data_IF_002455347177
#
_entry.id   IF_002455347177
#
_cell.length_a   1.000
_cell.length_b   1.000
_cell.length_c   1.000
_cell.angle_alpha   90.00
_cell.angle_beta   90.00
_cell.angle_gamma   90.00
#
_symmetry.space_group_name_H-M   'P 1'
#
loop_
_entity.id
_entity.type
_entity.pdbx_description
1 polymer ?
#
# COMPACT_ATOMS: atom_id res chain seq x y z
N UNK A 1 -16.94 33.69 -20.18
CA UNK A 1 -16.13 33.49 -19.27
C UNK A 1 -16.49 32.08 -18.98
N UNK A 2 -16.04 30.78 -19.29
CA UNK A 2 -16.65 29.59 -18.74
C UNK A 2 -16.05 29.16 -18.11
N UNK A 3 -16.74 28.31 -16.56
CA UNK A 3 -16.38 28.07 -15.54
C UNK A 3 -16.28 26.57 -15.64
N UNK A 4 -15.26 25.76 -15.57
CA UNK A 4 -15.24 24.30 -15.80
C UNK A 4 -15.10 23.80 -13.53
N UNK A 5 -15.68 22.58 -13.68
CA UNK A 5 -15.49 22.21 -12.20
C UNK A 5 -14.84 20.70 -12.60
N UNK A 6 -13.71 20.28 -11.11
CA UNK A 6 -13.62 19.05 -11.40
C UNK A 6 -14.50 18.01 -11.53
N UNK A 7 -14.67 17.18 -12.13
CA UNK A 7 -15.70 15.76 -12.46
C UNK A 7 -15.45 14.78 -10.82
N UNK A 8 -16.06 14.68 -10.55
CA UNK A 8 -16.26 13.58 -9.49
C UNK A 8 -15.67 12.07 -10.08
N UNK A 9 -14.34 11.97 -9.73
CA UNK A 9 -13.50 10.88 -10.95
C UNK A 9 -12.45 10.29 -9.04
N UNK A 10 -12.51 9.22 -8.42
CA UNK A 10 -11.55 8.66 -8.07
C UNK A 10 -10.86 8.18 -8.84
N UNK A 11 -10.05 8.38 -9.84
CA UNK A 11 -9.31 7.63 -10.71
C UNK A 11 -8.73 6.51 -10.49
N UNK A 12 -8.62 5.38 -10.72
CA UNK A 12 -8.58 3.90 -10.73
C UNK A 12 -6.66 3.64 -9.94
N UNK A 13 -6.07 4.84 -10.31
CA UNK A 13 -4.48 4.96 -10.01
C UNK A 13 -4.11 6.06 -8.90
N UNK A 14 -5.78 7.01 -8.41
CA UNK A 14 -5.59 7.29 -6.88
C UNK A 14 -6.32 6.11 -6.77
N UNK A 15 -7.63 5.57 -6.69
CA UNK A 15 -7.92 4.58 -5.82
C UNK A 15 -6.85 2.98 -5.29
N UNK A 16 -5.94 2.82 -6.67
CA UNK A 16 -5.49 2.17 -6.72
C UNK A 16 -3.90 2.22 -5.58
N UNK A 17 -3.12 3.60 -5.72
CA UNK A 17 -2.76 4.74 -5.19
C UNK A 17 -2.83 4.96 -3.57
N UNK A 18 -4.10 4.79 -3.89
CA UNK A 18 -5.47 5.14 -1.78
C UNK A 18 -5.25 3.75 -1.32
N UNK A 19 -5.44 2.69 -2.44
CA UNK A 19 -5.21 1.24 -1.18
C UNK A 19 -3.67 1.08 -0.84
N UNK A 20 -2.87 1.13 -2.31
CA UNK A 20 -1.30 0.91 -2.01
C UNK A 20 -1.29 2.03 -0.72
N UNK A 21 -1.18 3.30 -1.23
CA UNK A 21 -1.16 4.08 -0.09
C UNK A 21 -1.88 3.40 1.75
N UNK A 22 -3.05 3.16 1.53
CA UNK A 22 -3.88 2.75 2.58
C UNK A 22 -3.16 1.77 3.18
N UNK A 23 -2.35 0.58 2.49
CA UNK A 23 -1.77 -0.63 2.74
C UNK A 23 -0.58 -0.41 3.10
N UNK A 24 0.28 1.07 2.33
CA UNK A 24 1.64 1.18 2.65
C UNK A 24 2.27 2.84 3.50
N UNK A 25 1.11 3.36 3.20
CA UNK A 25 0.76 5.09 4.24
C UNK A 25 1.82 4.54 5.43
N UNK A 26 1.20 4.02 6.57
CA UNK A 26 1.62 3.60 8.08
C UNK A 26 3.44 3.53 7.35
N UNK A 27 4.34 2.52 6.55
CA UNK A 27 5.25 2.54 6.05
C UNK A 27 5.88 3.75 5.47
N UNK A 28 5.12 4.26 4.67
CA UNK A 28 5.49 5.32 4.27
C UNK A 28 5.69 6.91 5.32
N UNK A 29 4.79 7.24 5.74
CA UNK A 29 5.36 8.29 6.89
C UNK A 29 6.31 7.97 7.75
N UNK A 30 6.17 6.62 8.56
CA UNK A 30 7.65 6.03 9.33
C UNK A 30 8.88 6.66 8.17
N UNK A 31 8.96 6.06 6.89
CA UNK A 31 10.29 6.60 5.89
C UNK A 31 10.16 7.94 5.87
N UNK A 32 9.54 9.06 5.94
CA UNK A 32 9.53 10.24 5.31
C UNK A 32 9.29 11.37 6.31
N UNK A 33 8.95 11.01 7.48
CA UNK A 33 8.95 11.90 8.61
C UNK A 33 9.91 11.77 9.78
N UNK A 34 10.61 10.77 9.64
CA UNK A 34 11.82 10.39 10.58
C UNK A 34 10.68 9.84 11.97
N UNK A 35 11.63 9.97 13.32
CA UNK A 35 11.20 9.28 14.64
C UNK A 35 9.65 9.91 15.03
N UNK A 36 9.52 10.97 14.72
CA UNK A 36 8.53 12.01 15.55
C UNK A 36 6.67 11.19 15.25
N UNK A 37 6.76 10.61 13.71
CA UNK A 37 5.39 9.99 13.59
C UNK A 37 5.45 8.40 14.02
N UNK A 38 6.48 7.59 13.65
CA UNK A 38 6.57 6.54 14.29
C UNK A 38 6.23 6.80 15.93
N UNK A 39 6.53 7.72 16.68
CA UNK A 39 6.47 8.32 18.07
C UNK A 39 4.47 8.69 18.00
N UNK A 40 4.35 9.09 17.66
CA UNK A 40 2.82 9.60 17.37
C UNK A 40 1.93 7.93 17.26
N UNK A 41 2.41 7.18 16.12
CA UNK A 41 1.48 6.07 15.96
C UNK A 41 2.19 5.01 17.21
N UNK A 42 3.26 4.67 17.43
CA UNK A 42 3.51 3.75 18.82
C UNK A 42 2.73 4.42 20.14
N UNK A 43 2.85 6.16 20.12
CA UNK A 43 1.62 6.76 21.43
C UNK A 43 0.11 6.11 21.26
N UNK A 44 -0.15 6.27 19.79
CA UNK A 44 -1.61 5.97 19.46
C UNK A 44 -1.86 4.33 19.86
N UNK A 45 -0.93 3.64 19.63
CA UNK A 45 -1.10 2.14 19.34
C UNK A 45 -1.00 1.72 20.79
N UNK A 46 -0.18 2.10 21.47
CA UNK A 46 0.21 1.51 22.89
C UNK A 46 -1.47 2.44 23.50
N UNK A 47 -1.85 3.87 23.65
CA UNK A 47 -3.15 4.06 23.70
C UNK A 47 -4.16 3.39 23.46
N UNK A 48 -4.22 2.81 22.65
CA UNK A 48 -5.06 1.46 21.87
C UNK A 48 -4.85 0.68 22.68
N UNK A 49 -4.05 -0.36 22.81
CA UNK A 49 -3.59 -1.57 23.54
C UNK A 49 -4.18 -1.80 24.82
N UNK A 50 -3.33 -0.35 25.59
CA UNK A 50 -3.34 -0.19 27.29
C UNK A 50 -5.18 0.12 27.26
N UNK A 51 -5.92 0.44 26.48
CA UNK A 51 -7.31 0.42 26.62
C UNK A 51 -8.25 -0.98 26.37
N UNK A 52 -7.41 -2.09 26.18
CA UNK A 52 -7.95 -3.63 26.07
C UNK A 52 -8.78 -3.81 24.75
N UNK A 53 -8.61 -2.75 23.88
CA UNK A 53 -8.91 -3.05 22.23
C UNK A 53 -7.50 -4.05 21.86
N UNK A 54 -7.85 -5.21 20.91
CA UNK A 54 -7.28 -5.70 20.39
C UNK A 54 -6.39 -4.73 19.32
N UNK A 55 -4.72 -5.16 19.15
CA UNK A 55 -3.88 -4.43 18.62
C UNK A 55 -4.56 -4.27 17.36
N UNK A 56 -4.81 -5.34 16.66
CA UNK A 56 -5.39 -5.86 15.20
C UNK A 56 -6.08 -4.90 14.80
N UNK A 57 -7.07 -4.90 15.91
CA UNK A 57 -8.35 -4.04 16.12
C UNK A 57 -8.43 -2.81 15.61
N UNK A 58 -7.40 -2.00 16.36
CA UNK A 58 -6.77 -0.83 16.19
C UNK A 58 -6.05 -0.51 15.00
N UNK A 59 -5.50 -0.91 14.28
CA UNK A 59 -4.33 -0.95 13.32
C UNK A 59 -5.06 -0.71 12.24
N UNK A 60 -6.32 -1.43 12.26
CA UNK A 60 -7.45 -2.16 11.22
C UNK A 60 -8.21 -0.84 11.33
N UNK A 61 -8.25 -0.27 12.29
CA UNK A 61 -9.59 1.06 12.34
C UNK A 61 -8.76 2.07 12.37
N UNK A 62 -7.24 2.26 12.51
CA UNK A 62 -6.64 3.66 11.68
C UNK A 62 -6.38 3.19 10.48
N UNK A 63 -6.57 2.08 9.72
CA UNK A 63 -6.22 2.48 8.36
C UNK A 63 -8.01 2.99 7.99
N UNK A 64 -8.57 2.06 8.31
CA UNK A 64 -10.10 2.74 7.64
C UNK A 64 -10.33 4.28 8.25
N UNK A 65 -9.83 4.74 9.38
CA UNK A 65 -9.83 6.85 9.51
C UNK A 65 -9.10 6.79 8.21
N UNK A 66 -8.22 6.66 8.14
CA UNK A 66 -6.92 7.00 7.07
C UNK A 66 -7.41 7.33 6.31
N UNK A 67 -8.43 5.99 5.16
CA UNK A 67 -9.09 5.95 4.38
C UNK A 67 -10.75 6.60 4.06
N UNK A 68 -11.07 7.41 5.10
CA UNK A 68 -12.12 8.08 5.33
C UNK A 68 -11.67 9.39 5.08
N UNK A 69 -10.52 10.10 5.89
CA UNK A 69 -9.98 11.09 5.48
C UNK A 69 -9.42 11.35 4.40
N UNK A 70 -9.10 10.15 3.80
CA UNK A 70 -8.25 10.46 2.40
C UNK A 70 -9.39 10.48 1.24
N UNK A 71 -10.58 10.12 1.57
CA UNK A 71 -12.41 10.29 1.12
C UNK A 71 -12.35 11.48 0.93
N UNK A 72 -12.24 11.56 2.52
CA UNK A 72 -13.19 13.14 2.46
C UNK A 72 -12.32 14.53 1.87
N UNK A 73 -11.05 14.45 2.19
CA UNK A 73 -9.95 15.33 1.75
C UNK A 73 -9.90 15.14 -0.24
N UNK A 74 -10.45 14.14 -0.66
CA UNK A 74 -10.54 14.24 -2.01
C UNK A 74 -12.04 15.13 -2.71
N UNK A 75 -13.32 14.44 -1.58
CA UNK A 75 -14.92 15.44 -1.49
C UNK A 75 -13.98 17.27 -1.70
N UNK A 76 -13.72 17.30 -0.49
CA UNK A 76 -12.72 18.37 -0.13
C UNK A 76 -12.11 18.93 -1.02
N UNK A 77 -11.23 18.23 -2.08
CA UNK A 77 -10.64 19.00 -2.99
C UNK A 77 -11.83 19.34 -4.21
N UNK A 78 -11.84 18.06 -4.84
CA UNK A 78 -13.31 18.13 -6.40
C UNK A 78 -14.31 19.14 -5.34
N UNK A 79 -14.75 20.01 -4.41
CA UNK A 79 -15.63 20.99 -3.98
C UNK A 79 -15.06 22.19 -3.95
N UNK A 80 -13.55 21.93 -3.89
CA UNK A 80 -12.91 23.22 -3.64
C UNK A 80 -12.26 24.32 -5.02
N UNK A 81 -11.75 23.09 -5.94
CA UNK A 81 -11.41 23.23 -7.10
C UNK A 81 -12.13 24.09 -8.18
N UNK A 82 -12.04 25.43 -8.63
CA UNK A 82 -12.66 25.74 -9.83
C UNK A 82 -11.49 26.03 -10.68
N UNK A 83 -11.44 25.84 -11.81
CA UNK A 83 -11.08 26.39 -13.26
C UNK A 83 -12.00 27.12 -14.30
N UNK A 84 -11.41 28.35 -14.33
CA UNK A 84 -11.59 29.36 -15.16
C UNK A 84 -10.80 29.46 -16.59
N UNK A 85 -11.39 29.06 -18.02
CA UNK A 85 -11.23 29.40 -18.82
C UNK A 85 -12.02 30.98 -19.67
N UNK A 86 -10.81 31.59 -20.23
CA UNK A 86 -11.69 32.88 -20.40
C UNK A 86 -10.78 33.40 -22.22
N UNK A 87 -11.52 34.56 -22.79
CA UNK A 87 -10.71 35.06 -24.14
C UNK A 87 -9.16 35.27 -23.12
N UNK A 88 -8.86 36.06 -22.06
CA UNK A 88 -7.73 36.29 -22.25
C UNK A 88 -6.87 35.19 -21.09
N UNK A 89 -7.35 34.24 -20.59
CA UNK A 89 -6.33 32.99 -19.92
C UNK A 89 -7.18 31.93 -19.08
N UNK A 90 -6.09 31.53 -18.78
CA UNK A 90 -6.93 30.22 -17.53
C UNK A 90 -6.43 30.36 -16.08
N UNK A 91 -7.60 30.28 -15.49
CA UNK A 91 -7.12 30.36 -13.96
C UNK A 91 -7.66 29.23 -13.10
N UNK A 92 -6.74 28.55 -11.90
CA UNK A 92 -7.29 27.73 -11.07
C UNK A 92 -7.58 28.25 -10.04
N UNK A 93 -8.89 28.12 -9.54
CA UNK A 93 -8.73 28.83 -7.77
C UNK A 93 -9.32 28.08 -6.99
N UNK A 94 -9.09 28.29 -5.64
CA UNK A 94 -8.91 27.29 -4.71
C UNK A 94 -9.74 28.14 -3.78
N UNK A 95 -11.15 27.33 -3.29
CA UNK A 95 -12.34 28.02 -2.25
C UNK A 95 -11.62 27.85 -1.01
N UNK A 96 -11.49 26.04 -0.29
CA UNK A 96 -10.91 26.13 0.33
C UNK A 96 -9.68 26.17 1.20
N UNK A 97 -9.53 26.61 2.19
CA UNK A 97 -8.21 27.14 3.16
C UNK A 97 -7.49 26.28 3.66
N UNK A 98 -8.14 24.79 3.50
CA UNK A 98 -7.18 23.35 4.14
C UNK A 98 -6.19 23.29 2.94
N UNK A 99 -7.39 22.71 1.30
CA UNK A 99 -6.59 22.18 -0.04
C UNK A 99 -5.88 23.57 -0.60
N UNK A 100 -5.66 24.47 -0.10
CA UNK A 100 -4.75 26.20 -1.30
C UNK A 100 -3.09 25.50 -0.10
N UNK A 101 -3.41 24.83 1.12
CA UNK A 101 -2.01 24.14 1.40
C UNK A 101 -1.02 23.24 0.42
N UNK A 102 -2.30 22.43 -0.34
CA UNK A 102 -1.49 21.16 -1.05
C UNK A 102 -1.65 21.91 -2.62
N UNK A 103 -2.28 22.65 -2.72
CA UNK A 103 -2.73 23.06 -4.37
C UNK A 103 -2.88 24.41 -4.12
N UNK A 104 -1.73 25.47 -4.77
CA UNK A 104 -1.44 26.74 -5.24
C UNK A 104 -2.18 27.14 -5.94
N UNK A 105 -3.32 28.31 -6.10
CA UNK A 105 -4.08 29.18 -7.07
C UNK A 105 -3.01 29.56 -7.51
N UNK A 106 -3.30 29.63 -9.14
CA UNK A 106 -2.60 29.97 -10.32
C UNK A 106 -3.37 30.96 -11.12
N UNK A 107 -2.99 31.49 -12.17
CA UNK A 107 -3.53 32.35 -13.42
C UNK A 107 -2.30 32.30 -14.59
N UNK A 108 -2.67 31.96 -15.67
CA UNK A 108 -1.65 31.91 -17.11
C UNK A 108 -2.43 32.68 -17.93
N UNK A 109 -2.19 33.92 -18.87
CA UNK A 109 -2.46 34.95 -19.81
C UNK A 109 -2.19 33.85 -20.95
N UNK A 110 -2.96 34.04 -21.93
CA UNK A 110 -2.74 33.31 -23.03
C UNK A 110 -1.84 33.82 -23.55
N UNK A 111 -1.43 34.99 -23.65
CA UNK A 111 -0.37 35.95 -24.11
C UNK A 111 1.29 35.47 -23.61
N UNK A 112 1.34 34.66 -22.85
CA UNK A 112 2.66 34.31 -21.99
C UNK A 112 2.52 32.90 -22.37
N UNK A 113 1.68 32.17 -23.35
CA UNK A 113 1.91 30.89 -23.31
C UNK A 113 2.68 30.68 -24.56
N UNK A 114 3.35 30.00 -24.31
CA UNK A 114 4.13 29.57 -25.76
C UNK A 114 3.54 28.20 -26.41
N UNK A 115 3.39 27.37 -25.95
CA UNK A 115 2.31 26.24 -26.55
C UNK A 115 1.56 25.37 -25.19
N UNK A 116 0.34 24.93 -26.03
CA UNK A 116 -0.32 23.75 -25.18
C UNK A 116 0.42 22.56 -25.67
N UNK A 117 0.51 21.72 -24.62
CA UNK A 117 0.88 19.97 -24.98
C UNK A 117 -0.03 18.89 -24.37
N UNK A 118 -0.65 18.19 -25.31
CA UNK A 118 -1.54 17.07 -24.78
C UNK A 118 -0.40 15.72 -24.78
N UNK A 119 -0.45 15.54 -23.33
CA UNK A 119 0.80 14.75 -22.97
C UNK A 119 -0.12 13.17 -22.77
N UNK A 120 0.49 12.18 -23.14
CA UNK A 120 0.04 10.79 -22.88
C UNK A 120 0.74 10.56 -21.51
N UNK A 121 0.40 9.91 -20.35
CA UNK A 121 0.75 9.57 -19.39
C UNK A 121 0.69 8.23 -18.96
N UNK A 122 1.43 7.49 -18.38
CA UNK A 122 1.27 6.01 -17.74
C UNK A 122 0.07 6.31 -16.92
N UNK A 123 -0.49 4.60 -17.03
CA UNK A 123 -2.12 4.68 -16.49
C UNK A 123 -3.11 5.43 -16.91
N UNK A 124 -3.41 5.50 -18.70
CA UNK A 124 -4.57 6.41 -19.27
C UNK A 124 -5.03 7.50 -18.94
N UNK A 125 -3.52 8.29 -18.59
CA UNK A 125 -4.32 9.23 -17.94
C UNK A 125 -3.83 10.25 -18.96
N UNK A 126 -4.57 11.39 -19.79
CA UNK A 126 -4.23 12.57 -21.05
C UNK A 126 -4.00 13.70 -19.81
N UNK A 127 -2.96 14.41 -19.48
CA UNK A 127 -2.43 15.79 -19.46
C UNK A 127 -2.18 16.88 -19.82
N UNK A 128 -2.73 17.72 -19.79
CA UNK A 128 -2.58 19.05 -20.63
C UNK A 128 -1.29 19.90 -19.97
N UNK A 129 0.10 20.51 -20.75
CA UNK A 129 0.72 20.72 -20.13
C UNK A 129 0.80 22.47 -20.62
N UNK A 130 0.38 23.40 -20.37
CA UNK A 130 1.10 24.52 -20.47
C UNK A 130 1.95 25.20 -20.34
N UNK A 131 2.65 25.23 -20.90
CA UNK A 131 4.45 25.99 -21.55
C UNK A 131 4.07 27.23 -21.47
N UNK A 132 5.01 28.22 -20.35
CA UNK A 132 5.05 29.18 -20.59
C UNK A 132 6.32 29.95 -20.89
N UNK A 133 6.01 31.43 -21.57
CA UNK A 133 7.72 31.68 -21.94
C UNK A 133 8.52 32.03 -20.74
N UNK A 134 9.76 31.47 -20.40
CA UNK A 134 10.06 31.32 -19.25
C UNK A 134 10.82 30.12 -18.96
N UNK A 135 10.28 28.88 -19.91
CA UNK A 135 10.34 28.09 -19.31
C UNK A 135 9.77 27.06 -18.08
N UNK A 136 8.44 27.89 -17.44
CA UNK A 136 7.63 27.57 -16.48
C UNK A 136 6.38 26.58 -17.38
N UNK A 137 6.17 25.64 -16.50
CA UNK A 137 5.32 24.64 -16.74
C UNK A 137 4.29 24.23 -16.11
N UNK A 138 2.84 24.05 -16.36
CA UNK A 138 1.93 23.64 -15.54
C UNK A 138 1.03 22.60 -16.11
N UNK A 139 0.90 21.43 -15.32
CA UNK A 139 0.27 20.39 -15.83
C UNK A 139 -1.43 20.32 -14.96
N UNK A 140 -2.24 19.61 -15.89
CA UNK A 140 -3.76 19.81 -15.88
C UNK A 140 -4.32 18.01 -16.38
N UNK A 141 -5.24 17.55 -15.30
CA UNK A 141 -5.66 16.16 -16.30
C UNK A 141 -6.50 16.45 -17.06
N UNK A 142 -7.07 16.05 -18.12
CA UNK A 142 -7.94 16.55 -19.47
C UNK A 142 -9.60 16.17 -19.06
N UNK A 143 -9.33 14.82 -18.49
CA UNK A 143 -10.77 14.05 -18.01
C UNK A 143 -11.21 14.50 -16.90
N UNK A 144 -10.81 15.08 -16.20
CA UNK A 144 -10.84 16.01 -14.53
C UNK A 144 -11.89 16.93 -14.38
N UNK A 145 -12.17 17.92 -15.96
CA UNK A 145 -12.91 18.76 -16.08
C UNK A 145 -14.02 18.75 -16.45
N UNK A 146 -14.90 19.49 -16.10
CA UNK A 146 -16.67 19.25 -16.58
C UNK A 146 -17.47 20.31 -16.43
N UNK A 147 -18.67 20.82 -17.01
CA UNK A 147 -19.23 21.61 -16.95
C UNK A 147 -20.12 21.34 -15.65
N UNK A 148 -20.25 22.60 -14.81
CA UNK A 148 -21.29 22.84 -13.73
C UNK A 148 -22.83 21.72 -14.35
N UNK A 149 -22.96 22.33 -15.50
CA UNK A 149 -24.56 21.87 -15.77
C UNK A 149 -24.79 20.67 -16.16
N UNK A 150 -23.42 19.86 -16.08
CA UNK A 150 -23.49 18.32 -16.55
C UNK A 150 -24.21 17.67 -14.91
N UNK A 151 -25.76 16.92 -15.42
CA UNK A 151 -25.72 16.49 -14.22
C UNK A 151 -25.58 15.16 -13.96
N UNK A 152 -24.60 15.07 -13.61
CA UNK A 152 -23.43 13.62 -12.96
C UNK A 152 -23.78 13.01 -11.92
N UNK A 153 -25.10 12.00 -12.18
CA UNK A 153 -25.74 11.67 -10.58
C UNK A 153 -23.96 10.83 -9.81
N UNK A 154 -24.14 11.46 -9.27
CA UNK A 154 -23.55 9.88 -8.19
C UNK A 154 -23.78 8.75 -8.01
N UNK A 155 -23.34 7.70 -8.75
CA UNK A 155 -23.55 6.37 -8.64
C UNK A 155 -22.81 5.44 -9.51
N UNK A 156 -23.19 4.44 -9.79
CA UNK A 156 -22.41 3.79 -10.68
C UNK A 156 -21.77 3.85 -12.01
N UNK A 157 -21.84 4.99 -12.29
CA UNK A 157 -21.83 6.05 -13.50
C UNK A 157 -20.16 6.17 -13.22
N UNK A 158 -19.85 7.23 -11.84
CA UNK A 158 -18.62 7.58 -11.85
C UNK A 158 -18.13 6.46 -11.55
N UNK A 159 -17.92 4.95 -11.09
CA UNK A 159 -17.21 3.84 -11.21
C UNK A 159 -16.78 3.45 -12.41
N UNK A 160 -17.57 3.33 -13.67
CA UNK A 160 -17.37 2.98 -14.97
C UNK A 160 -16.38 4.09 -15.54
N UNK A 161 -16.73 5.09 -15.12
CA UNK A 161 -15.71 6.45 -15.55
C UNK A 161 -14.09 6.54 -15.12
N UNK A 162 -14.22 6.11 -14.03
CA UNK A 162 -12.99 5.88 -13.40
C UNK A 162 -11.87 4.18 -13.88
N UNK A 163 -12.80 3.34 -14.42
CA UNK A 163 -12.26 2.32 -14.99
C UNK A 163 -11.94 2.36 -16.89
N UNK A 164 -12.91 3.12 -17.27
CA UNK A 164 -12.62 3.90 -18.35
C UNK A 164 -13.14 5.35 -18.64
N UNK A 165 -11.83 6.00 -18.62
CA UNK A 165 -12.30 7.31 -19.16
C UNK A 165 -12.13 7.69 -20.59
N UNK A 166 -13.23 8.69 -20.76
CA UNK A 166 -13.46 9.22 -21.82
C UNK A 166 -12.20 9.26 -23.04
N UNK A 167 -12.12 9.14 -24.13
CA UNK A 167 -10.61 9.84 -24.83
C UNK A 167 -10.74 10.68 -24.81
N UNK A 168 -9.75 11.57 -24.99
CA UNK A 168 -9.46 12.88 -24.42
C UNK A 168 -9.76 13.91 -25.40
N UNK A 169 -10.03 13.26 -26.29
CA UNK A 169 -10.78 14.30 -27.83
C UNK A 169 -12.25 14.49 -27.44
N UNK A 170 -12.76 13.92 -26.77
CA UNK A 170 -14.15 13.82 -26.20
C UNK A 170 -14.11 14.82 -24.53
N UNK A 171 -13.34 15.08 -23.93
CA UNK A 171 -12.89 16.08 -22.88
C UNK A 171 -13.60 17.07 -22.83
N UNK A 172 -14.51 18.17 -21.86
CA UNK A 172 -15.12 19.88 -21.59
C UNK A 172 -14.01 20.25 -21.97
N UNK A 173 -13.20 20.08 -21.51
CA UNK A 173 -11.67 21.48 -21.67
C UNK A 173 -11.20 21.26 -22.90
N UNK A 174 -10.64 20.22 -23.32
CA UNK A 174 -10.49 20.36 -25.04
C UNK A 174 -11.42 21.26 -25.93
N UNK A 175 -12.78 21.05 -25.74
CA UNK A 175 -13.66 21.40 -26.15
C UNK A 175 -13.72 22.84 -25.97
N UNK A 176 -13.74 23.66 -24.77
CA UNK A 176 -13.67 25.06 -23.99
C UNK A 176 -12.67 25.61 -24.86
N UNK A 177 -11.18 24.91 -24.69
CA UNK A 177 -9.94 25.87 -25.44
C UNK A 177 -10.14 26.32 -26.88
N UNK A 178 -10.72 24.74 -27.77
CA UNK A 178 -11.23 25.30 -29.04
C UNK A 178 -12.20 25.31 -29.46
N UNK A 179 -12.99 26.03 -28.86
CA UNK A 179 -13.46 27.43 -29.07
C UNK A 179 -12.75 28.48 -28.31
N UNK A 180 -12.10 28.65 -27.53
CA UNK A 180 -11.26 30.04 -27.45
C UNK A 180 -10.32 30.45 -28.66
N UNK A 181 -10.50 29.49 -29.79
CA UNK A 181 -9.28 29.14 -30.67
C UNK A 181 -7.69 28.89 -30.33
N UNK A 182 -7.54 28.22 -28.80
CA UNK A 182 -5.99 27.97 -28.13
C UNK A 182 -5.82 26.73 -29.18
N UNK A 183 -4.95 26.76 -30.01
CA UNK A 183 -4.27 25.31 -30.57
C UNK A 183 -3.66 24.67 -29.69
N UNK A 184 -4.34 23.26 -29.49
CA UNK A 184 -3.53 22.15 -28.43
C UNK A 184 -2.87 21.28 -29.68
N UNK A 185 -1.16 21.04 -29.27
CA UNK A 185 -0.44 19.99 -30.01
C UNK A 185 -0.73 18.98 -29.28
N UNK A 186 -1.26 17.58 -30.17
CA UNK A 186 -1.12 16.45 -29.81
C UNK A 186 0.25 15.81 -29.75
N UNK A 187 0.60 15.56 -28.49
CA UNK A 187 1.91 14.31 -28.37
C UNK A 187 1.57 13.20 -27.89
N UNK A 188 0.27 13.16 -28.00
CA UNK A 188 -0.13 11.39 -26.92
C UNK A 188 0.32 10.19 -27.87
N UNK A 189 0.56 10.18 -29.22
CA UNK A 189 0.91 9.38 -30.32
C UNK A 189 2.36 9.16 -29.70
N UNK A 190 3.47 10.12 -29.92
CA UNK A 190 4.89 10.39 -29.47
C UNK A 190 4.90 9.52 -28.14
N UNK A 191 4.36 10.23 -27.41
CA UNK A 191 4.12 9.30 -25.64
C UNK A 191 3.68 8.45 -25.73
N UNK A 192 2.44 7.22 -26.51
CA UNK A 192 2.35 6.45 -26.62
C UNK A 192 3.38 5.75 -27.41
N UNK A 193 4.39 6.02 -27.88
CA UNK A 193 5.53 5.47 -28.70
C UNK A 193 6.42 5.36 -27.57
N UNK A 194 6.43 6.38 -26.68
CA UNK A 194 7.48 6.16 -25.20
C UNK A 194 7.12 5.24 -24.23
N UNK A 195 5.49 5.21 -24.08
CA UNK A 195 4.53 4.12 -23.47
C UNK A 195 4.84 2.61 -23.79
N UNK A 196 5.10 2.31 -24.90
CA UNK A 196 5.27 1.06 -25.68
C UNK A 196 6.51 0.05 -24.97
N UNK A 197 6.90 0.80 -23.45
CA UNK A 197 7.81 0.18 -22.87
C UNK A 197 6.93 -1.24 -22.02
N UNK A 198 7.19 -2.26 -23.11
CA UNK A 198 6.76 -3.69 -22.44
C UNK A 198 7.58 -4.47 -21.86
N UNK A 199 7.30 -4.53 -20.02
CA UNK A 199 8.00 -5.45 -18.97
C UNK A 199 8.73 -6.37 -19.59
N UNK A 200 8.24 -7.41 -20.88
CA UNK A 200 8.72 -8.79 -20.93
C UNK A 200 9.69 -8.29 -22.06
N UNK A 201 10.08 -7.42 -22.86
CA UNK A 201 10.72 -7.06 -23.46
C UNK A 201 12.74 -6.52 -23.08
N UNK A 202 12.39 -5.77 -22.24
CA UNK A 202 13.23 -5.46 -21.23
C UNK A 202 13.89 -6.55 -20.24
N UNK A 203 15.25 -6.77 -20.68
CA UNK A 203 16.17 -7.77 -19.67
C UNK A 203 15.80 -8.15 -17.88
N UNK A 204 16.05 -6.18 -17.58
CA UNK A 204 16.29 -6.33 -16.30
C UNK A 204 14.40 -6.00 -15.61
N UNK A 205 13.59 -5.99 -15.97
CA UNK A 205 12.10 -6.30 -15.45
C UNK A 205 12.05 -7.54 -16.13
N UNK A 206 12.03 -8.38 -16.84
CA UNK A 206 12.44 -9.62 -16.87
C UNK A 206 12.72 -9.90 -15.81
N UNK A 207 13.93 -10.12 -15.37
CA UNK A 207 14.61 -10.57 -14.17
C UNK A 207 13.84 -10.15 -12.79
N UNK A 208 13.30 -9.32 -13.25
CA UNK A 208 12.65 -8.37 -11.81
C UNK A 208 11.59 -9.44 -11.26
N UNK A 209 10.97 -9.11 -12.27
CA UNK A 209 9.98 -10.35 -12.64
C UNK A 209 9.54 -11.67 -12.31
N UNK A 210 10.77 -12.21 -12.30
CA UNK A 210 11.57 -14.09 -12.35
C UNK A 210 11.58 -13.74 -10.68
N UNK A 211 12.27 -13.17 -10.18
CA UNK A 211 12.32 -12.50 -8.70
C UNK A 211 11.47 -12.57 -8.00
N UNK A 212 10.29 -11.72 -8.31
CA UNK A 212 8.71 -11.52 -7.78
C UNK A 212 8.44 -12.99 -7.53
N UNK A 213 8.71 -13.69 -9.11
CA UNK A 213 7.94 -15.02 -8.58
C UNK A 213 8.03 -15.81 -8.23
N UNK A 214 9.14 -16.23 -8.11
CA UNK A 214 10.41 -16.80 -7.33
C UNK A 214 9.94 -16.96 -5.84
N UNK A 215 10.05 -15.57 -5.63
CA UNK A 215 9.83 -15.16 -3.98
C UNK A 215 8.17 -14.98 -3.50
N UNK A 216 7.68 -14.58 -4.28
CA UNK A 216 6.17 -14.90 -3.83
C UNK A 216 5.36 -16.18 -3.67
N UNK A 217 5.97 -17.51 -4.64
CA UNK A 217 5.81 -18.60 -4.70
C UNK A 217 6.48 -19.23 -3.40
N UNK A 218 7.60 -19.07 -2.69
CA UNK A 218 8.09 -19.36 -1.82
C UNK A 218 7.16 -18.65 -0.66
N UNK A 219 7.05 -17.89 -0.42
CA UNK A 219 6.28 -17.12 0.58
C UNK A 219 4.61 -17.75 0.66
N UNK A 220 4.25 -18.53 -0.59
CA UNK A 220 2.99 -18.88 0.04
C UNK A 220 3.31 -20.30 -0.10
N UNK A 221 4.18 -20.99 -0.55
CA UNK A 221 4.60 -22.53 -0.52
C UNK A 221 4.58 -22.80 1.00
N UNK A 222 5.79 -22.01 1.17
CA UNK A 222 5.87 -22.74 2.30
C UNK A 222 5.12 -22.06 3.73
N UNK A 223 5.09 -20.36 3.70
CA UNK A 223 4.47 -20.04 4.63
C UNK A 223 3.54 -20.39 4.88
N UNK A 224 2.23 -21.23 3.72
CA UNK A 224 1.31 -21.64 4.12
C UNK A 224 0.99 -23.18 4.54
N UNK A 225 2.15 -23.80 3.35
CA UNK A 225 1.70 -25.18 3.25
C UNK A 225 2.43 -26.39 4.03
N UNK A 226 3.88 -25.80 3.70
CA UNK A 226 5.25 -26.53 4.08
C UNK A 226 5.71 -25.86 5.84
N UNK A 227 5.53 -24.76 6.40
CA UNK A 227 5.63 -24.32 7.52
C UNK A 227 5.00 -24.64 8.90
N UNK A 228 5.61 -26.22 9.48
CA UNK A 228 5.08 -26.51 10.95
C UNK A 228 5.59 -25.47 11.66
N UNK A 229 5.99 -24.76 11.35
CA UNK A 229 7.06 -24.11 12.89
C UNK A 229 6.64 -22.93 13.20
N UNK A 230 6.34 -22.08 14.11
CA UNK A 230 6.40 -20.64 14.69
C UNK A 230 7.12 -20.40 15.30
N UNK A 231 7.09 -19.14 15.31
CA UNK A 231 7.83 -18.05 16.44
C UNK A 231 6.89 -18.31 17.73
N UNK A 232 7.99 -18.75 18.79
CA UNK A 232 7.88 -18.36 20.58
C UNK A 232 7.23 -17.07 20.91
N UNK A 233 8.12 -15.79 19.96
CA UNK A 233 8.16 -14.75 20.45
C UNK A 233 7.18 -14.01 19.44
N UNK A 234 7.34 -12.44 19.25
CA UNK A 234 6.68 -11.80 18.39
C UNK A 234 7.08 -11.55 17.70
N UNK A 235 7.62 -12.16 15.94
CA UNK A 235 8.45 -12.22 14.62
C UNK A 235 8.78 -10.70 14.70
N UNK A 236 10.27 -10.64 14.34
CA UNK A 236 11.09 -9.25 14.32
C UNK A 236 10.17 -8.76 12.98
N UNK A 237 9.00 -8.28 12.87
CA UNK A 237 7.89 -7.55 11.56
C UNK A 237 9.15 -6.49 11.17
N UNK A 238 9.61 -5.58 11.93
CA UNK A 238 10.39 -4.15 11.25
C UNK A 238 11.53 -4.44 10.58
N UNK A 239 12.40 -5.70 11.50
CA UNK A 239 13.35 -6.38 10.38
C UNK A 239 12.75 -6.88 9.03
N UNK A 240 11.63 -7.91 8.60
CA UNK A 240 11.20 -7.93 7.30
C UNK A 240 10.70 -7.09 6.50
N UNK A 241 10.17 -5.94 7.28
CA UNK A 241 9.30 -4.33 6.63
C UNK A 241 10.60 -3.84 6.58
N UNK A 242 12.24 -3.97 7.28
CA UNK A 242 13.07 -2.88 6.50
C UNK A 242 13.81 -3.72 5.33
N UNK A 243 14.05 -5.10 5.48
CA UNK A 243 14.66 -5.60 4.38
C UNK A 243 13.80 -5.98 2.70
N UNK A 244 12.30 -6.06 3.22
CA UNK A 244 11.34 -5.55 2.10
C UNK A 244 11.46 -4.07 1.26
N UNK A 245 11.88 -2.67 2.35
CA UNK A 245 11.61 -1.34 2.10
C UNK A 245 13.01 -1.16 1.11
N UNK A 246 14.18 -1.81 1.97
CA UNK A 246 15.53 -1.68 1.04
C UNK A 246 15.87 -2.62 0.25
N UNK A 247 15.09 -3.74 -0.16
CA UNK A 247 15.30 -4.37 -1.65
C UNK A 247 14.14 -3.68 -2.59
N UNK A 248 13.10 -2.87 -2.40
CA UNK A 248 12.14 -2.24 -2.78
C UNK A 248 13.27 -0.84 -3.57
N UNK A 249 13.96 -0.25 -2.49
CA UNK A 249 14.90 1.09 -3.19
C UNK A 249 15.86 0.68 -4.15
N UNK A 250 16.67 -0.19 -3.80
CA UNK A 250 17.45 -1.30 -4.55
C UNK A 250 17.06 -1.42 -5.93
N UNK A 251 16.14 -2.46 -6.04
CA UNK A 251 15.65 -2.40 -6.83
C UNK A 251 15.16 -1.37 -8.01
N UNK A 252 14.35 -0.19 -7.65
CA UNK A 252 13.52 0.80 -7.49
C UNK A 252 15.28 1.62 -8.89
N UNK A 253 16.17 1.73 -7.74
CA UNK A 253 17.48 2.12 -8.41
C UNK A 253 18.40 1.68 -9.51
N UNK A 254 18.17 0.45 -9.34
CA UNK A 254 18.86 -0.63 -10.52
C UNK A 254 17.56 -0.32 -11.90
N UNK A 255 16.59 -0.98 -11.81
CA UNK A 255 15.76 -0.36 -12.78
C UNK A 255 15.84 0.87 -13.21
N UNK A 256 15.82 1.88 -12.99
CA UNK A 256 15.89 3.09 -13.08
C UNK A 256 17.18 3.30 -14.20
N UNK A 257 18.55 3.09 -13.23
CA UNK A 257 19.57 2.95 -13.85
C UNK A 257 20.21 2.65 -15.50
N UNK A 258 18.94 1.40 -15.38
CA UNK A 258 19.31 0.64 -16.61
C UNK A 258 17.79 0.70 -17.88
N UNK A 259 17.25 2.68 -17.72
CA UNK A 259 16.64 2.85 -18.26
C UNK A 259 14.83 2.22 -18.57
N UNK A 260 14.51 1.48 -17.36
CA UNK A 260 13.25 1.19 -17.12
C UNK A 260 12.30 2.58 -16.79
N UNK A 261 11.40 2.75 -17.16
CA UNK A 261 10.51 4.01 -17.41
C UNK A 261 10.08 4.47 -15.59
N UNK A 262 10.28 5.51 -14.90
CA UNK A 262 10.25 5.43 -13.59
C UNK A 262 8.63 4.93 -13.03
N UNK A 263 7.47 5.19 -13.32
CA UNK A 263 6.23 4.26 -13.36
C UNK A 263 6.65 2.95 -12.84
N UNK A 264 7.11 2.26 -14.04
CA UNK A 264 7.59 0.67 -13.75
C UNK A 264 8.61 0.60 -12.86
N UNK A 265 9.30 1.04 -12.75
CA UNK A 265 10.94 0.92 -12.17
C UNK A 265 10.30 1.40 -9.98
N UNK A 266 9.61 1.85 -10.12
CA UNK A 266 8.51 2.49 -8.65
C UNK A 266 7.45 1.06 -8.33
N UNK A 267 7.27 0.84 -9.12
CA UNK A 267 6.08 -0.41 -9.39
C UNK A 267 6.53 -1.98 -9.02
N UNK A 268 7.37 -1.89 -9.98
CA UNK A 268 7.69 -3.34 -9.71
C UNK A 268 8.91 -3.43 -8.51
N UNK A 269 9.67 -2.46 -8.24
CA UNK A 269 10.53 -2.41 -7.47
C UNK A 269 9.92 -2.32 -5.75
N UNK A 270 8.76 -1.75 -5.69
CA UNK A 270 7.53 -1.93 -4.60
C UNK A 270 7.28 -3.77 -4.65
N UNK A 271 7.23 -4.12 -5.53
CA UNK A 271 6.15 -5.24 -5.43
C UNK A 271 7.23 -6.25 -5.07
N UNK A 272 8.72 -6.57 -5.71
CA UNK A 272 9.42 -7.00 -5.42
C UNK A 272 9.91 -7.13 -4.08
N UNK A 273 10.19 -5.85 -3.35
CA UNK A 273 9.97 -5.45 -1.72
C UNK A 273 9.19 -6.28 -1.01
N UNK A 274 7.76 -5.74 -1.47
CA UNK A 274 6.64 -6.21 -0.58
C UNK A 274 6.99 -8.04 -0.25
N UNK A 275 7.12 -8.65 -1.48
CA UNK A 275 7.86 -10.44 -1.58
C UNK A 275 8.60 -10.70 -0.87
N UNK A 276 10.33 -10.20 -0.71
CA UNK A 276 10.83 -10.57 0.05
C UNK A 276 10.27 -10.14 1.28
N UNK A 277 9.96 -9.30 1.86
CA UNK A 277 9.36 -8.97 3.39
C UNK A 277 8.29 -10.02 3.72
N UNK A 278 7.47 -10.65 2.70
CA UNK A 278 6.93 -11.19 3.34
C UNK A 278 7.30 -13.18 3.44
N UNK A 279 8.47 -13.47 2.02
CA UNK A 279 9.64 -14.47 2.40
C UNK A 279 10.26 -14.18 3.32
N UNK A 280 10.80 -13.41 3.87
CA UNK A 280 11.78 -13.10 5.29
C UNK A 280 10.79 -14.31 5.86
N UNK A 281 9.60 -14.05 6.25
CA UNK A 281 8.67 -14.50 7.55
C UNK A 281 9.52 -16.37 7.39
N UNK A 282 8.53 -17.06 6.59
CA UNK A 282 9.04 -18.45 6.31
C UNK A 282 10.71 -18.37 6.36
N UNK A 283 11.49 -17.89 5.63
CA UNK A 283 12.74 -17.91 5.17
C UNK A 283 13.78 -17.64 6.59
N UNK A 284 13.36 -16.49 7.47
CA UNK A 284 14.17 -16.79 9.05
C UNK A 284 13.36 -17.99 9.77
N UNK A 285 12.26 -18.29 9.69
CA UNK A 285 12.36 -19.81 10.05
C UNK A 285 13.14 -20.84 10.18
N UNK A 286 13.65 -20.51 8.59
CA UNK A 286 14.02 -22.05 8.13
C UNK A 286 15.49 -22.00 8.13
N UNK A 287 16.09 -20.80 8.23
CA UNK A 287 17.04 -20.28 8.17
C UNK A 287 17.73 -20.96 10.50
N UNK A 288 16.71 -20.50 10.97
CA UNK A 288 17.02 -20.50 12.35
C UNK A 288 16.91 -22.47 12.48
N UNK A 289 16.10 -22.67 12.01
CA UNK A 289 15.96 -24.41 11.97
C UNK A 289 17.11 -25.02 11.03
N UNK A 290 17.87 -24.27 10.06
CA UNK A 290 18.67 -25.18 9.65
C UNK A 290 19.65 -25.18 10.57
N UNK A 291 20.56 -24.07 11.51
CA UNK A 291 21.11 -23.44 12.32
C UNK A 291 21.53 -23.82 13.46
N UNK A 292 20.35 -24.63 14.31
CA UNK A 292 19.97 -25.60 15.21
C UNK A 292 20.69 -26.76 15.35
N UNK A 293 21.65 -26.50 16.38
CA UNK A 293 22.79 -27.56 16.71
C UNK A 293 21.88 -28.72 17.74
N UNK A 294 21.16 -28.40 17.87
CA UNK A 294 20.37 -29.40 19.02
C UNK A 294 19.22 -30.28 18.56
N UNK A 295 18.12 -29.68 17.84
CA UNK A 295 17.63 -30.12 17.01
C UNK A 295 16.01 -29.24 17.82
N UNK A 296 14.77 -30.35 17.68
CA UNK A 296 13.40 -29.75 18.54
C UNK A 296 13.80 -31.15 19.85
N UNK A 297 13.83 -30.23 20.90
CA UNK A 297 13.40 -30.71 22.19
C UNK A 297 12.05 -30.47 22.80
N UNK A 298 11.07 -31.97 23.42
CA UNK A 298 10.29 -31.69 24.14
C UNK A 298 10.32 -30.96 25.30
N UNK A 299 9.64 -29.94 25.61
CA UNK A 299 9.55 -29.59 26.94
C UNK A 299 8.60 -28.98 27.92
N UNK A 300 8.29 -29.11 29.15
CA UNK A 300 6.84 -28.79 29.87
C UNK A 300 6.32 -27.82 29.92
N UNK A 301 5.50 -27.61 30.09
CA UNK A 301 4.65 -25.94 30.52
C UNK A 301 3.41 -26.09 30.93
N UNK A 302 3.17 -25.45 32.10
CA UNK A 302 2.29 -25.46 33.01
C UNK A 302 1.23 -24.31 32.28
N UNK A 303 0.19 -24.63 32.24
CA UNK A 303 -0.68 -23.10 32.01
C UNK A 303 -0.85 -22.78 32.89
N UNK A 304 -1.03 -21.21 32.87
CA UNK A 304 -1.62 -19.85 33.67
C UNK A 304 -2.80 -18.90 33.47
N UNK A 305 -2.85 -18.26 34.23
CA UNK A 305 -4.41 -17.44 34.48
C UNK A 305 -4.00 -16.74 33.36
N UNK A 306 -5.04 -16.44 32.29
CA UNK A 306 -4.37 -15.50 31.08
C UNK A 306 -4.02 -15.64 29.99
N UNK A 307 -3.88 -17.35 29.79
CA UNK A 307 -3.55 -18.06 28.80
C UNK A 307 -2.24 -18.51 28.12
N UNK A 308 -1.59 -18.29 29.71
CA UNK A 308 -0.08 -17.53 29.55
C UNK A 308 0.78 -19.60 29.97
N UNK A 309 1.74 -19.71 28.80
CA UNK A 309 1.97 -21.26 29.48
C UNK A 309 3.43 -20.86 29.70
N UNK A 310 4.22 -21.09 31.25
CA UNK A 310 4.81 -20.85 31.92
C UNK A 310 6.05 -22.30 31.60
N UNK A 311 7.16 -22.59 31.73
CA UNK A 311 7.75 -23.85 31.25
C UNK A 311 8.91 -24.30 32.93
N UNK A 312 8.28 -25.74 33.17
CA UNK A 312 8.46 -25.91 34.27
C UNK A 312 10.30 -25.96 34.61
N UNK A 313 10.88 -26.36 33.21
CA UNK A 313 12.34 -26.17 33.27
C UNK A 313 13.03 -24.33 33.21
N UNK A 314 14.19 -23.63 33.97
CA UNK A 314 14.58 -22.99 33.87
C UNK A 314 15.29 -22.68 32.11
N UNK A 315 15.32 -21.13 31.84
CA UNK A 315 15.90 -20.86 30.37
C UNK A 315 15.04 -21.02 29.14
N UNK A 316 13.69 -21.63 29.48
CA UNK A 316 12.80 -21.76 28.41
C UNK A 316 12.33 -20.35 28.34
N UNK A 317 11.55 -19.70 27.15
CA UNK A 317 10.65 -18.66 26.86
C UNK A 317 9.42 -18.55 27.64
N UNK A 318 8.29 -17.88 28.14
CA UNK A 318 6.71 -17.95 28.40
C UNK A 318 5.93 -18.13 26.77
N UNK A 319 5.43 -18.70 26.66
CA UNK A 319 4.46 -18.79 25.59
C UNK A 319 3.27 -17.86 25.88
N UNK A 320 2.55 -17.01 24.78
CA UNK A 320 1.31 -16.51 24.90
C UNK A 320 0.21 -17.43 24.27
N UNK A 321 -0.56 -18.18 24.42
CA UNK A 321 -1.12 -19.06 24.03
C UNK A 321 -1.04 -19.36 22.67
N UNK A 322 -0.66 -20.24 22.09
CA UNK A 322 -0.56 -20.25 20.60
C UNK A 322 -1.95 -21.02 20.12
N UNK A 323 -2.18 -20.23 18.85
CA UNK A 323 -3.08 -20.50 17.74
C UNK A 323 -4.49 -20.26 18.00
N UNK A 324 -5.12 -20.66 19.32
CA UNK A 324 -6.32 -20.34 20.05
C UNK A 324 -6.93 -20.16 21.43
N UNK A 325 -6.98 -18.59 21.82
CA UNK A 325 -7.43 -18.60 22.50
C UNK A 325 -8.80 -18.99 23.62
N UNK A 326 -9.44 -19.02 22.78
CA UNK A 326 -11.01 -20.03 23.30
C UNK A 326 -10.43 -21.31 23.55
N UNK A 327 -9.98 -22.29 22.70
CA UNK A 327 -8.93 -23.99 23.23
C UNK A 327 -8.67 -23.16 24.70
N UNK A 328 -7.17 -22.70 24.99
CA UNK A 328 -6.42 -22.35 26.09
C UNK A 328 -7.19 -21.74 27.04
N UNK A 329 -8.46 -20.92 26.96
CA UNK A 329 -9.66 -20.63 28.11
C UNK A 329 -10.01 -21.59 28.73
N UNK A 330 -10.81 -23.08 27.60
CA UNK A 330 -11.33 -23.79 28.38
C UNK A 330 -10.33 -24.95 29.06
N UNK A 331 -9.29 -25.01 28.89
CA UNK A 331 -8.24 -25.77 29.56
C UNK A 331 -7.98 -24.88 30.88
N UNK A 332 -7.70 -26.51 31.83
CA UNK A 332 -7.63 -26.34 33.39
C UNK A 332 -6.49 -25.89 33.86
N UNK A 333 -6.42 -24.33 34.35
CA UNK A 333 -5.46 -23.73 35.05
C UNK A 333 -4.72 -24.80 35.89
N UNK A 334 -3.10 -24.97 35.56
CA UNK A 334 -2.36 -25.87 36.04
C UNK A 334 -1.95 -27.16 35.87
N UNK A 335 -2.65 -27.54 34.18
CA UNK A 335 -2.32 -28.19 33.06
C UNK A 335 -1.03 -28.09 32.85
N UNK A 336 -0.35 -29.43 32.85
CA UNK A 336 1.06 -29.67 32.10
C UNK A 336 0.55 -30.07 30.95
N UNK A 337 1.48 -29.19 29.57
CA UNK A 337 1.31 -29.42 27.91
C UNK A 337 3.21 -29.49 27.74
N UNK A 338 3.13 -30.41 26.94
CA UNK A 338 4.30 -30.95 25.84
C UNK A 338 4.27 -30.02 24.82
N UNK A 339 5.14 -29.02 25.22
CA UNK A 339 5.61 -28.55 23.85
C UNK A 339 6.81 -28.79 23.23
N UNK A 340 6.75 -28.96 21.57
CA UNK A 340 8.09 -28.94 21.01
C UNK A 340 8.83 -27.92 20.80
N UNK A 341 9.91 -27.74 21.46
CA UNK A 341 10.59 -26.01 20.61
C UNK A 341 12.18 -26.58 20.61
N UNK A 342 12.77 -25.45 19.80
CA UNK A 342 14.11 -25.03 19.59
C UNK A 342 14.57 -23.90 19.36
N UNK A 343 15.69 -24.01 19.85
CA UNK A 343 16.40 -22.10 19.52
C UNK A 343 17.43 -22.93 18.24
N UNK A 344 17.53 -22.17 17.12
CA UNK A 344 18.56 -22.01 16.14
C UNK A 344 19.48 -20.87 16.44
N UNK A 345 20.68 -20.65 15.35
CA UNK A 345 21.82 -20.11 15.37
C UNK A 345 21.71 -18.79 15.43
N UNK A 346 19.93 -17.94 15.09
CA UNK A 346 19.61 -17.00 15.09
C UNK A 346 19.05 -16.12 16.81
N UNK A 347 19.14 -17.25 17.64
CA UNK A 347 18.41 -17.43 19.07
C UNK A 347 17.37 -17.33 19.34
N UNK A 348 16.51 -17.20 18.11
CA UNK A 348 15.33 -17.65 17.74
C UNK A 348 14.19 -18.88 18.28
N UNK A 349 13.66 -18.20 19.45
CA UNK A 349 12.49 -19.78 19.96
C UNK A 349 11.13 -20.07 18.79
N UNK A 350 11.31 -21.24 18.21
CA UNK A 350 10.60 -21.76 17.76
C UNK A 350 9.67 -23.09 18.22
N UNK A 351 8.16 -23.04 17.97
CA UNK A 351 7.54 -24.10 18.29
C UNK A 351 6.86 -25.16 17.22
N UNK A 352 6.80 -26.60 17.42
CA UNK A 352 5.70 -27.36 16.64
C UNK A 352 4.36 -26.90 16.53
N UNK A 353 3.39 -26.74 15.24
CA UNK A 353 2.16 -26.36 15.39
C UNK A 353 1.59 -27.39 15.28
N UNK A 354 1.96 -28.74 14.47
CA UNK A 354 1.19 -29.41 14.10
C UNK A 354 0.19 -30.44 15.56
N UNK A 355 1.05 -30.97 16.58
CA UNK A 355 0.76 -31.16 17.93
C UNK A 355 -0.17 -30.56 18.51
N UNK A 356 -0.18 -30.01 18.65
CA UNK A 356 -1.13 -28.30 19.31
C UNK A 356 -2.33 -28.10 18.29
N UNK A 357 -2.32 -28.09 16.98
CA UNK A 357 -3.45 -27.83 16.23
C UNK A 357 -4.54 -29.62 15.89
N UNK A 358 -3.92 -30.78 16.05
CA UNK A 358 -4.60 -31.44 16.77
C UNK A 358 -5.46 -31.54 18.06
N UNK A 359 -4.69 -30.77 19.02
CA UNK A 359 -5.92 -30.98 20.42
C UNK A 359 -7.14 -30.14 20.27
N UNK A 360 -5.96 -28.85 19.54
CA UNK A 360 -7.48 -28.10 18.85
C UNK A 360 -8.38 -28.36 18.08
N UNK A 361 -8.42 -29.02 17.08
CA UNK A 361 -8.82 -29.80 15.86
C UNK A 361 -10.01 -30.66 17.01
N UNK A 362 -9.46 -31.69 17.38
CA UNK A 362 -10.42 -32.55 18.71
C UNK A 362 -11.01 -31.61 19.64
N UNK A 363 -10.63 -30.75 20.06
CA UNK A 363 -11.20 -30.02 21.22
C UNK A 363 -12.50 -29.18 20.44
N UNK A 364 -12.57 -28.17 19.11
CA UNK A 364 -13.73 -28.14 18.05
C UNK A 364 -14.58 -29.32 17.61
N UNK A 365 -14.18 -29.72 17.63
CA UNK A 365 -15.18 -31.51 17.11
C UNK A 365 -16.15 -31.97 18.09
N UNK A 366 -15.29 -32.62 19.09
CA UNK A 366 -16.56 -32.34 20.47
C UNK A 366 -17.60 -31.53 20.72
N UNK A 367 -16.96 -30.02 20.85
CA UNK A 367 -18.04 -29.26 21.29
C UNK A 367 -18.65 -28.80 19.79
N UNK A 368 -18.43 -29.24 18.33
CA UNK A 368 -19.86 -29.08 17.50
C UNK A 368 -20.54 -30.66 17.58
N UNK A 369 -20.90 -31.16 18.33
CA UNK A 369 -21.76 -32.37 18.45
C UNK A 369 -22.82 -32.02 19.86
N UNK A 370 -22.40 -31.04 20.52
CA UNK A 370 -23.01 -30.42 21.87
C UNK A 370 -23.93 -29.47 21.03
#
# INVERSE_FOLDING_TARGET
MTELHIRQVVSPSMLGLMLGILLLMPMALALATGQPVLEIYTVMYNKVTQKGIDGKLGLDLLQVLLGVAALLFMFARQRALRLYVSAQGIELQNRNPVIRLFIRPWRIVWGQMSEVVLHGAPAARIALEFRIKGGQSRKLGVAEWIRPEGNVKLGWSALRFAFKPPPAHESELLRVLAGYGINVVDRTEVDAARMGFALEKNRYTRVALIVLAVLATYAAIDGIVVLDESFVEEPPLPAFLMAGAMTAMVGMVLLLRFGVPAAESVGLGALVGVALGLASYPATLRINALTDPVGMGQHEYVLQRGAMLYPLTGGLPSLYAPISREFWAAQRIGSTWDIELRQGGLGIWQYRRAPLLEHIRDYHERNSRR
#
